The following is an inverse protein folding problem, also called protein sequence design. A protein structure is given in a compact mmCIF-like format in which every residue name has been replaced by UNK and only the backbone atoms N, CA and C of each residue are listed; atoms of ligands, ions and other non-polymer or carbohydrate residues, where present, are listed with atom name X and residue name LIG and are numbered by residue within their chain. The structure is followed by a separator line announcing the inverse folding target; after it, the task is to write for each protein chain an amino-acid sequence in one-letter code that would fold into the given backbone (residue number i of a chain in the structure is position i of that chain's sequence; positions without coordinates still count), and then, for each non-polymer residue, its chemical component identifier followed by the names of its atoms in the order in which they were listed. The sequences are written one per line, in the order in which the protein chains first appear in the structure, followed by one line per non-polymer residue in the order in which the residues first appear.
data_IF_862732491351
#
_entry.id   IF_862732491351
#
_cell.length_a   1.000
_cell.length_b   1.000
_cell.length_c   1.000
_cell.angle_alpha   90.00
_cell.angle_beta   90.00
_cell.angle_gamma   90.00
#
_symmetry.space_group_name_H-M   'P 1'
#
loop_
_entity.id
_entity.type
_entity.pdbx_description
1 polymer ?
#
# COMPACT_ATOMS: atom_id res chain seq x y z
N UNK A 1 -18.28 7.60 7.15
CA UNK A 1 -17.34 7.17 6.06
C UNK A 1 -18.08 7.84 4.30
N UNK A 2 -19.35 7.50 3.94
CA UNK A 2 -20.19 7.13 2.83
C UNK A 2 -20.13 9.27 2.48
N UNK A 3 -21.03 9.52 3.61
CA UNK A 3 -20.81 11.46 3.15
C UNK A 3 -19.73 12.07 2.99
N UNK A 4 -18.72 11.27 3.15
CA UNK A 4 -17.22 11.81 3.11
C UNK A 4 -16.69 11.60 1.59
N UNK A 5 -17.21 10.77 1.02
CA UNK A 5 -17.15 10.22 -0.43
C UNK A 5 -17.85 11.16 -0.93
N UNK A 6 -18.78 10.70 -0.91
CA UNK A 6 -20.39 11.90 -1.65
C UNK A 6 -19.77 13.29 -2.11
N UNK A 7 -19.33 13.92 -0.84
CA UNK A 7 -18.92 15.39 -0.82
C UNK A 7 -17.53 15.76 -1.64
N UNK A 8 -16.89 14.54 -2.46
CA UNK A 8 -15.77 14.68 -3.10
C UNK A 8 -15.57 13.91 -4.23
N UNK A 9 -17.02 13.55 -4.57
CA UNK A 9 -17.46 12.79 -6.20
C UNK A 9 -16.38 13.42 -7.45
N UNK A 10 -16.21 15.23 -6.91
CA UNK A 10 -15.90 15.66 -8.27
C UNK A 10 -14.51 15.55 -8.56
N UNK A 11 -13.74 15.02 -7.64
CA UNK A 11 -12.23 14.39 -7.79
C UNK A 11 -11.53 13.26 -7.05
N UNK A 12 -12.58 12.77 -6.51
CA UNK A 12 -12.61 10.91 -5.83
C UNK A 12 -13.32 9.90 -6.20
N UNK A 13 -12.60 9.10 -7.15
CA UNK A 13 -13.30 7.75 -7.17
C UNK A 13 -13.12 6.91 -6.27
N UNK A 14 -14.23 6.34 -5.83
CA UNK A 14 -13.98 5.36 -4.86
C UNK A 14 -14.34 4.01 -5.54
N UNK A 15 -13.47 2.85 -5.09
CA UNK A 15 -13.99 1.47 -5.09
C UNK A 15 -14.07 0.57 -4.25
N UNK A 16 -15.18 0.51 -4.00
CA UNK A 16 -15.77 -1.10 -2.84
C UNK A 16 -15.63 -2.42 -3.20
N UNK A 17 -14.26 -2.50 -2.77
CA UNK A 17 -13.52 -4.08 -2.43
C UNK A 17 -14.76 -4.95 -1.67
N UNK A 18 -14.74 -6.37 -1.73
CA UNK A 18 -15.34 -7.21 -0.92
C UNK A 18 -15.01 -7.10 0.44
N UNK A 19 -15.58 -7.09 1.65
CA UNK A 19 -15.42 -7.06 2.79
C UNK A 19 -14.62 -8.46 3.00
N UNK A 20 -13.12 -8.75 3.76
CA UNK A 20 -12.35 -9.89 3.93
C UNK A 20 -11.66 -9.96 2.70
N UNK A 21 -11.46 -8.86 1.88
CA UNK A 21 -10.23 -9.32 0.40
C UNK A 21 -8.79 -8.81 0.09
N UNK A 22 -7.98 -8.77 1.20
CA UNK A 22 -6.74 -8.58 1.11
C UNK A 22 -6.00 -8.59 0.06
N UNK A 23 -6.21 -9.62 -0.31
CA UNK A 23 -5.85 -10.28 -2.00
C UNK A 23 -5.96 -9.23 -3.20
N UNK A 24 -7.27 -8.51 -2.96
CA UNK A 24 -7.08 -6.99 -3.24
C UNK A 24 -6.80 -5.80 -3.28
N UNK A 25 -6.33 -5.47 -2.67
CA UNK A 25 -5.29 -4.74 -1.81
C UNK A 25 -4.34 -4.55 -1.58
N UNK A 26 -3.53 -3.54 -2.72
CA UNK A 26 -1.84 -3.62 -2.86
C UNK A 26 -1.18 -3.38 -1.66
N UNK A 27 -2.14 -2.17 -0.89
CA UNK A 27 -1.11 -2.02 0.04
C UNK A 27 -0.35 -3.49 1.04
N UNK A 28 -0.81 -4.44 0.86
CA UNK A 28 -0.76 -5.52 1.30
C UNK A 28 0.67 -6.35 0.63
N UNK A 29 0.77 -6.01 -0.53
CA UNK A 29 2.08 -5.99 -0.98
C UNK A 29 2.90 -5.13 -0.89
N UNK A 30 3.28 -4.44 -0.47
CA UNK A 30 3.83 -3.05 -0.30
C UNK A 30 3.97 -3.44 1.32
N UNK A 31 3.39 -4.35 2.27
CA UNK A 31 3.63 -4.05 3.75
C UNK A 31 4.87 -5.37 3.65
N UNK A 32 3.96 -6.52 2.83
CA UNK A 32 4.59 -7.70 2.85
C UNK A 32 6.01 -7.25 2.16
N UNK A 33 6.80 -6.89 1.22
CA UNK A 33 7.47 -6.36 0.86
C UNK A 33 9.04 -5.58 2.38
N UNK A 34 7.89 -4.68 2.80
CA UNK A 34 8.80 -3.85 4.14
C UNK A 34 8.70 -4.91 5.07
N UNK A 35 8.19 -5.41 5.55
CA UNK A 35 8.26 -6.66 6.17
C UNK A 35 9.65 -7.45 6.44
N UNK A 36 9.27 -8.48 5.08
CA UNK A 36 10.58 -9.08 4.63
C UNK A 36 11.69 -8.49 4.45
N UNK A 37 12.40 -7.08 4.21
CA UNK A 37 12.96 -6.46 4.04
C UNK A 37 13.65 -6.17 5.43
N UNK A 38 12.40 -5.77 6.82
CA UNK A 38 12.99 -5.57 8.39
C UNK A 38 12.91 -6.90 9.00
N UNK A 39 13.13 -8.04 8.30
CA UNK A 39 13.16 -9.07 9.11
C UNK A 39 14.62 -9.16 9.54
N UNK A 40 15.24 -8.92 9.21
CA UNK A 40 17.27 -8.98 9.67
C UNK A 40 17.28 -7.78 10.77
N UNK A 41 16.38 -7.01 11.04
CA UNK A 41 16.70 -5.36 11.89
C UNK A 41 16.41 -5.75 13.33
N UNK A 42 17.56 -6.30 14.23
CA UNK A 42 17.47 -6.42 15.30
C UNK A 42 17.36 -5.06 16.18
N UNK A 43 16.38 -4.46 15.97
CA UNK A 43 15.14 -3.25 16.55
C UNK A 43 14.74 -3.62 17.91
N UNK A 44 15.27 -2.91 19.30
CA UNK A 44 15.13 -3.15 20.46
C UNK A 44 13.72 -2.00 20.93
N UNK A 45 13.66 -1.17 19.89
CA UNK A 45 12.57 -0.30 19.91
C UNK A 45 12.06 0.36 18.83
N UNK A 46 10.66 0.84 18.86
CA UNK A 46 9.95 1.24 17.85
C UNK A 46 10.40 2.09 16.74
N UNK A 47 11.13 3.19 17.58
CA UNK A 47 11.82 4.27 17.52
C UNK A 47 12.97 3.64 16.33
N UNK A 48 13.88 2.68 17.05
CA UNK A 48 14.76 1.82 15.95
C UNK A 48 14.20 1.26 15.08
N UNK A 49 12.88 0.54 14.47
CA UNK A 49 12.11 0.33 13.55
C UNK A 49 11.76 1.42 13.09
N UNK A 50 11.11 2.59 13.11
CA UNK A 50 10.76 3.11 12.57
C UNK A 50 11.26 4.54 11.57
N UNK A 51 12.57 4.39 12.13
CA UNK A 51 13.70 5.28 10.94
C UNK A 51 13.83 4.28 9.64
N UNK A 52 14.27 2.75 9.96
CA UNK A 52 14.40 1.83 8.91
C UNK A 52 13.03 1.63 8.05
N UNK A 53 12.18 1.60 8.32
CA UNK A 53 10.84 1.64 7.79
C UNK A 53 10.82 2.54 6.91
N UNK A 54 10.36 4.07 7.53
CA UNK A 54 10.48 4.93 6.62
C UNK A 54 11.52 5.50 5.78
N UNK A 55 12.62 4.95 5.49
CA UNK A 55 13.58 5.23 4.64
C UNK A 55 13.19 3.76 3.73
N UNK A 56 13.10 2.56 3.92
CA UNK A 56 12.53 1.70 2.59
C UNK A 56 11.48 2.11 2.23
N UNK A 57 10.27 2.59 2.62
CA UNK A 57 9.41 3.31 2.53
C UNK A 57 9.50 4.47 1.39
N UNK A 58 10.63 5.56 1.54
CA UNK A 58 10.70 6.50 0.46
C UNK A 58 11.52 5.49 -0.41
N UNK A 59 12.01 4.50 -0.34
CA UNK A 59 12.96 4.01 -1.57
C UNK A 59 11.92 3.36 -2.71
N UNK A 60 11.01 2.64 -2.09
CA UNK A 60 10.10 1.83 -2.72
C UNK A 60 9.16 3.38 -3.88
N UNK A 61 8.73 4.19 -3.35
CA UNK A 61 8.28 5.32 -4.06
C UNK A 61 9.15 5.71 -4.87
N UNK A 62 10.38 5.34 -5.37
CA UNK A 62 11.67 6.32 -6.28
C UNK A 62 11.47 5.08 -7.18
N UNK A 63 10.70 3.75 -6.78
CA UNK A 63 10.82 2.47 -7.90
C UNK A 63 9.12 1.92 -8.31
N UNK A 64 8.62 3.18 -9.25
CA UNK A 64 7.40 2.99 -10.03
C UNK A 64 7.21 1.81 -10.50
N UNK A 65 8.36 0.72 -11.08
CA UNK A 65 8.02 -0.44 -11.75
C UNK A 65 7.88 -1.34 -10.47
N UNK A 66 8.24 -1.34 -9.25
CA UNK A 66 8.29 -2.18 -7.96
C UNK A 66 6.24 -1.55 -7.34
N UNK A 67 5.86 -0.58 -7.74
CA UNK A 67 4.56 -0.29 -7.19
C UNK A 67 3.50 -0.66 -7.79
N UNK A 68 3.75 -0.34 -9.52
CA UNK A 68 3.30 -0.94 -10.25
C UNK A 68 2.66 -2.71 -10.34
N UNK A 69 4.14 -3.25 -10.14
CA UNK A 69 4.05 -4.97 -9.76
C UNK A 69 2.84 -5.42 -8.90
N UNK A 70 2.85 -4.45 -7.03
CA UNK A 70 1.86 -4.32 -5.88
C UNK A 70 0.90 -4.46 -6.60
N UNK A 71 -0.07 -3.31 -7.50
CA UNK A 71 -0.97 -3.49 -7.91
C UNK A 71 -1.25 -4.62 -8.88
N UNK A 72 -0.39 -4.71 -10.13
CA UNK A 72 -0.46 -6.23 -10.89
C UNK A 72 -1.49 -7.23 -10.01
N UNK A 73 -0.40 -7.83 -8.81
CA UNK A 73 -0.71 -8.87 -8.27
C UNK A 73 -1.93 -8.74 -7.65
N UNK A 74 -2.77 -7.49 -7.63
CA UNK A 74 -4.57 -7.91 -7.27
C UNK A 74 -5.15 -8.35 -8.31
N UNK A 75 -4.83 -8.49 -9.51
CA UNK A 75 -5.70 -8.91 -10.88
C UNK A 75 -6.87 -7.59 -10.85
N UNK A 76 -6.74 -6.59 -10.36
CA UNK A 76 -7.52 -4.97 -10.11
C UNK A 76 -6.91 -4.38 -11.63
N UNK A 77 -7.41 -4.50 -12.32
CA UNK A 77 -7.43 -4.09 -13.99
C UNK A 77 -8.23 -2.49 -13.70
N UNK A 78 -7.00 -1.29 -13.17
CA UNK A 78 -6.96 0.10 -13.45
C UNK A 78 -7.92 0.79 -14.35
N UNK A 79 -9.11 -0.02 -15.02
CA UNK A 79 -9.62 0.91 -16.46
C UNK A 79 -10.13 2.01 -15.53
N UNK A 80 -9.97 3.07 -16.56
CA UNK A 80 -10.67 4.49 -15.97
C UNK A 80 -12.59 4.05 -16.04
N UNK A 81 -13.20 4.61 -15.54
CA UNK A 81 -14.40 4.84 -15.80
C UNK A 81 -15.35 5.28 -17.05
#
# INVERSE_FOLDING_TARGET
MCRLLTAREDWLTAFRLPAYAPDLNPAEGVWAHLKKSLGHLAAGTTDQLAAPARTRLKRMRYRPALLDGFIAETDLTLAPP
#
